data_IF_467546278029
#
_entry.id   IF_467546278029
#
_cell.length_a   1.000
_cell.length_b   1.000
_cell.length_c   1.000
_cell.angle_alpha   90.00
_cell.angle_beta   90.00
_cell.angle_gamma   90.00
#
_symmetry.space_group_name_H-M   'P 1'
#
loop_
_entity.id
_entity.type
_entity.pdbx_description
1 polymer ?
#
# COMPACT_ATOMS: atom_id res chain seq x y z
N UNK A 1 7.67 60.95 -56.14
CA UNK A 1 6.40 60.83 -56.80
C UNK A 1 6.41 59.33 -57.15
N UNK A 2 5.41 58.65 -57.02
CA UNK A 2 5.36 57.33 -57.61
C UNK A 2 5.81 56.07 -56.43
N UNK A 3 4.95 55.46 -55.47
CA UNK A 3 4.11 54.53 -55.81
C UNK A 3 4.17 53.22 -55.49
N UNK A 4 4.23 52.92 -54.68
CA UNK A 4 4.56 51.21 -54.14
C UNK A 4 2.99 50.77 -54.33
N UNK A 5 2.64 49.52 -55.47
CA UNK A 5 1.96 49.20 -55.34
C UNK A 5 1.53 47.72 -54.52
N UNK A 6 0.34 47.93 -54.11
CA UNK A 6 -0.10 46.97 -53.05
C UNK A 6 -1.06 45.38 -54.00
N UNK A 7 -0.58 44.53 -53.77
CA UNK A 7 -1.33 43.26 -53.72
C UNK A 7 -1.73 42.72 -52.86
N UNK A 8 -3.51 43.07 -52.34
CA UNK A 8 -4.05 41.94 -51.82
C UNK A 8 -4.22 40.52 -52.12
N UNK A 9 -4.04 39.25 -51.76
CA UNK A 9 -4.64 38.20 -52.33
C UNK A 9 -4.50 37.27 -51.24
N UNK A 10 -5.24 36.40 -50.41
CA UNK A 10 -6.21 35.69 -50.30
C UNK A 10 -5.13 34.23 -49.94
N UNK A 11 -5.60 33.66 -48.76
CA UNK A 11 -5.15 32.29 -48.23
C UNK A 11 -5.21 31.84 -47.35
N UNK A 12 -6.39 31.76 -46.71
CA UNK A 12 -6.74 30.40 -45.76
C UNK A 12 -5.73 30.13 -44.65
N UNK A 13 -6.16 30.31 -43.41
CA UNK A 13 -6.10 29.75 -42.08
C UNK A 13 -5.58 28.15 -42.31
N UNK A 14 -5.12 28.10 -41.72
CA UNK A 14 -4.37 27.30 -41.11
C UNK A 14 -4.31 26.66 -39.37
N UNK A 15 -5.40 26.53 -38.82
CA UNK A 15 -5.86 25.85 -37.84
C UNK A 15 -4.92 24.22 -37.79
N UNK A 16 -4.67 24.24 -36.45
CA UNK A 16 -4.47 22.91 -35.73
C UNK A 16 -3.86 22.02 -35.97
N UNK A 17 -2.55 21.94 -35.44
CA UNK A 17 -1.94 20.67 -35.13
C UNK A 17 -1.18 20.52 -33.90
N UNK A 18 -1.30 21.29 -33.14
CA UNK A 18 -1.00 20.93 -31.92
C UNK A 18 -1.51 19.83 -31.29
N UNK A 19 -1.02 18.40 -31.89
CA UNK A 19 -1.69 17.00 -31.53
C UNK A 19 -1.09 16.68 -30.19
N UNK A 20 -1.96 17.28 -29.21
CA UNK A 20 -1.82 17.27 -27.71
C UNK A 20 -1.91 15.79 -27.62
N UNK A 21 -0.22 15.40 -27.22
CA UNK A 21 -0.07 14.03 -26.84
C UNK A 21 -1.26 13.79 -25.20
N UNK A 22 -2.07 13.56 -25.56
CA UNK A 22 -3.22 12.52 -24.59
C UNK A 22 -1.89 11.49 -23.90
N UNK A 23 -1.47 12.15 -22.46
CA UNK A 23 -0.74 11.42 -22.17
C UNK A 23 -2.08 9.91 -21.68
N UNK A 24 -1.20 8.90 -22.45
CA UNK A 24 -1.63 7.28 -22.74
C UNK A 24 -1.92 7.78 -20.71
N UNK A 25 -3.10 7.09 -20.43
CA UNK A 25 -3.74 7.01 -18.78
C UNK A 25 -2.57 5.24 -18.57
N UNK A 26 -1.59 5.73 -18.35
CA UNK A 26 -0.58 4.51 -17.97
C UNK A 26 -1.24 3.56 -17.03
N UNK A 27 -1.91 2.52 -18.13
CA UNK A 27 -2.74 1.64 -17.38
C UNK A 27 -1.94 0.94 -15.98
N UNK A 28 -2.59 1.48 -14.86
CA UNK A 28 -1.15 0.92 -13.55
C UNK A 28 -0.73 -0.36 -13.97
N UNK A 29 0.14 -0.08 -13.20
CA UNK A 29 1.65 -1.67 -14.02
C UNK A 29 0.36 -2.44 -13.48
N UNK A 30 0.76 -3.91 -13.96
CA UNK A 30 0.40 -5.22 -13.50
C UNK A 30 1.59 -5.39 -12.37
N UNK A 31 0.72 -6.06 -11.42
CA UNK A 31 1.16 -6.73 -10.25
C UNK A 31 1.95 -7.59 -10.38
N UNK A 32 3.18 -7.43 -11.18
CA UNK A 32 4.06 -8.44 -11.59
C UNK A 32 5.20 -8.49 -10.19
N UNK A 33 5.08 -9.45 -9.45
CA UNK A 33 5.80 -9.30 -8.20
C UNK A 33 7.15 -10.77 -8.94
N UNK A 34 7.99 -10.46 -8.20
CA UNK A 34 9.02 -11.37 -9.22
C UNK A 34 10.14 -11.76 -7.41
N UNK A 35 10.55 -12.51 -7.19
CA UNK A 35 11.16 -13.12 -6.19
C UNK A 35 12.61 -12.20 -6.31
N UNK A 36 12.59 -11.54 -5.03
CA UNK A 36 13.44 -10.79 -4.55
C UNK A 36 12.83 -9.20 -4.52
N UNK A 37 11.85 -9.49 -5.08
CA UNK A 37 11.07 -8.05 -5.05
C UNK A 37 10.81 -7.70 -3.39
N UNK A 38 11.23 -6.26 -2.75
CA UNK A 38 10.53 -5.57 -2.11
C UNK A 38 9.72 -4.84 -2.15
N UNK A 39 9.09 -5.21 -1.07
CA UNK A 39 7.37 -3.64 -1.09
C UNK A 39 7.57 -3.21 0.95
N UNK A 40 6.74 -1.99 0.32
CA UNK A 40 6.51 -1.49 1.84
C UNK A 40 4.86 -1.57 1.39
N UNK A 41 4.23 -1.43 3.29
CA UNK A 41 2.94 -1.36 3.07
C UNK A 41 2.91 -0.58 4.40
N UNK A 42 2.01 0.53 4.11
CA UNK A 42 1.83 1.71 4.66
C UNK A 42 0.22 1.95 5.07
N UNK A 43 0.14 2.80 6.25
CA UNK A 43 -1.00 3.36 6.32
C UNK A 43 -1.43 4.44 6.11
N UNK A 44 -2.54 4.44 5.21
CA UNK A 44 -3.05 5.91 4.89
C UNK A 44 -4.17 6.46 5.87
N UNK A 45 -4.78 5.68 6.45
CA UNK A 45 -5.67 6.10 7.55
C UNK A 45 -6.06 4.62 8.04
N UNK A 46 -6.39 4.91 9.58
CA UNK A 46 -6.73 3.29 10.13
C UNK A 46 -7.14 3.66 11.50
N UNK A 47 -7.87 3.18 12.66
CA UNK A 47 -8.27 2.87 13.90
C UNK A 47 -8.03 1.21 14.40
N UNK A 48 -7.83 1.42 15.30
CA UNK A 48 -8.27 0.04 16.01
C UNK A 48 -9.46 0.23 17.04
N UNK A 49 -10.35 -0.65 17.00
CA UNK A 49 -11.42 -0.93 18.14
C UNK A 49 -11.31 -2.07 19.23
N UNK A 50 -11.31 -1.91 20.60
CA UNK A 50 -11.68 -3.06 21.23
C UNK A 50 -13.05 -2.67 22.58
N UNK A 51 -13.07 -3.48 23.62
CA UNK A 51 -13.65 -3.40 24.41
C UNK A 51 -12.94 -3.58 25.90
N UNK A 52 -13.18 -2.21 26.45
CA UNK A 52 -11.90 -2.08 28.03
C UNK A 52 -13.25 -1.91 29.05
N UNK A 53 -13.05 -2.60 29.97
CA UNK A 53 -13.83 -2.73 31.06
C UNK A 53 -15.86 -2.69 30.57
N UNK A 54 -16.01 -3.29 29.30
CA UNK A 54 -17.45 -3.48 28.86
C UNK A 54 -17.46 -2.14 28.08
N UNK A 55 -16.95 -1.09 28.07
CA UNK A 55 -17.04 0.10 27.03
C UNK A 55 -16.09 -0.02 25.74
N UNK A 56 -16.75 0.56 24.56
CA UNK A 56 -16.40 0.21 23.07
C UNK A 56 -15.42 1.72 23.27
N UNK A 57 -14.21 1.14 23.03
CA UNK A 57 -12.86 2.39 22.52
C UNK A 57 -12.86 1.80 21.21
N UNK A 58 -12.19 3.00 20.79
CA UNK A 58 -11.75 3.63 19.24
C UNK A 58 -10.75 4.65 19.33
N UNK A 59 -9.77 3.74 18.84
CA UNK A 59 -8.19 5.00 18.78
C UNK A 59 -7.91 4.89 17.70
N UNK A 60 -6.89 5.78 17.04
CA UNK A 60 -5.78 5.93 15.97
C UNK A 60 -5.34 4.47 15.64
N UNK A 61 -4.87 3.71 14.68
CA UNK A 61 -3.73 2.95 14.39
C UNK A 61 -3.13 3.30 13.35
N UNK A 62 -2.16 2.77 13.14
CA UNK A 62 -1.33 2.54 11.83
C UNK A 62 -0.65 0.99 11.66
N UNK A 63 -0.07 0.53 10.74
CA UNK A 63 0.74 -0.33 9.83
C UNK A 63 1.68 0.16 9.19
N UNK A 64 3.22 -0.27 9.44
CA UNK A 64 4.14 -0.30 8.41
C UNK A 64 4.74 -1.24 8.14
N UNK A 65 4.48 -2.21 7.13
CA UNK A 65 5.64 -3.14 7.08
C UNK A 65 6.52 -3.09 5.68
N UNK A 66 7.55 -3.81 5.74
CA UNK A 66 8.62 -3.76 4.95
C UNK A 66 8.35 -5.36 4.66
N UNK A 67 8.27 -6.30 3.05
CA UNK A 67 7.81 -7.25 3.12
C UNK A 67 9.09 -7.76 1.58
N UNK A 68 9.46 -8.44 1.41
CA UNK A 68 10.03 -9.18 0.25
C UNK A 68 9.67 -10.65 0.06
N UNK A 69 9.37 -10.48 -1.30
CA UNK A 69 9.13 -11.79 -2.50
C UNK A 69 9.73 -13.10 -1.95
N UNK A 70 9.74 -14.16 -1.31
CA UNK A 70 10.46 -15.33 -1.56
C UNK A 70 10.01 -16.19 -2.79
N UNK A 71 8.76 -16.50 -2.92
CA UNK A 71 8.53 -17.29 -4.04
C UNK A 71 7.33 -16.97 -4.47
N UNK A 72 7.12 -17.43 -5.87
CA UNK A 72 5.93 -16.68 -6.93
C UNK A 72 5.61 -18.25 -7.50
N UNK A 73 4.46 -18.81 -7.57
CA UNK A 73 4.05 -20.04 -7.82
C UNK A 73 2.53 -19.61 -8.27
N UNK A 74 2.53 -19.48 -9.86
CA UNK A 74 1.72 -18.87 -10.54
C UNK A 74 0.50 -17.53 -9.92
N UNK A 75 -0.73 -17.66 -9.26
CA UNK A 75 -1.53 -17.22 -8.77
C UNK A 75 -0.96 -17.05 -6.81
N UNK A 76 -0.20 -17.59 -6.80
CA UNK A 76 0.32 -17.56 -5.53
C UNK A 76 1.78 -16.71 -5.09
N UNK A 77 1.96 -15.99 -4.40
CA UNK A 77 2.95 -15.25 -3.80
C UNK A 77 3.70 -15.42 -2.50
N UNK A 78 4.80 -16.47 -2.06
CA UNK A 78 5.30 -16.54 -0.87
C UNK A 78 6.19 -14.94 -0.46
N UNK A 79 5.90 -14.45 1.06
CA UNK A 79 6.63 -13.34 1.23
C UNK A 79 6.69 -12.96 2.89
N UNK A 80 8.38 -13.05 2.96
CA UNK A 80 8.93 -12.30 4.63
C UNK A 80 7.97 -11.23 4.72
N UNK A 81 7.69 -10.60 6.16
CA UNK A 81 8.34 -9.39 6.87
C UNK A 81 9.29 -9.47 6.69
N UNK A 82 10.15 -8.46 6.61
CA UNK A 82 11.31 -8.39 7.21
C UNK A 82 11.56 -6.81 7.90
N UNK A 83 11.05 -6.40 8.39
CA UNK A 83 10.41 -5.17 9.42
C UNK A 83 9.51 -4.33 8.99
N UNK A 84 8.85 -3.77 10.03
CA UNK A 84 7.83 -2.91 10.40
C UNK A 84 7.37 -2.46 11.83
N UNK A 85 6.66 -1.80 11.73
CA UNK A 85 5.93 -1.07 12.98
C UNK A 85 4.41 -1.28 12.90
N UNK A 86 3.72 -1.93 13.94
CA UNK A 86 1.98 -1.23 14.45
C UNK A 86 1.86 -0.39 15.34
N UNK A 87 0.63 0.65 15.30
CA UNK A 87 0.87 1.88 16.40
C UNK A 87 -0.40 1.72 16.84
N UNK A 88 -0.38 1.98 17.99
CA UNK A 88 -2.60 1.81 18.62
C UNK A 88 -1.86 2.63 19.56
N UNK A 89 -3.25 3.69 19.85
CA UNK A 89 -3.12 4.93 20.99
C UNK A 89 -1.25 5.81 20.86
N UNK A 90 -0.67 5.38 19.98
CA UNK A 90 0.98 6.03 20.12
C UNK A 90 1.46 5.14 20.76
N UNK A 91 1.16 3.41 21.31
CA UNK A 91 2.33 2.81 21.50
C UNK A 91 2.47 1.97 20.31
N UNK A 92 3.75 1.96 20.08
CA UNK A 92 4.47 1.19 18.96
C UNK A 92 5.07 -0.11 19.29
N UNK A 93 4.49 -1.12 18.39
CA UNK A 93 5.20 -2.10 18.55
C UNK A 93 5.75 -2.90 17.50
N UNK A 94 7.02 -2.97 17.53
CA UNK A 94 7.89 -3.03 16.43
C UNK A 94 7.87 -4.65 16.01
N UNK A 95 8.39 -4.95 15.24
CA UNK A 95 7.96 -6.12 13.73
C UNK A 95 9.76 -6.31 13.78
N UNK A 96 10.73 -7.00 13.65
CA UNK A 96 11.65 -7.34 13.52
C UNK A 96 12.00 -8.56 12.58
N UNK A 97 13.27 -8.79 11.86
CA UNK A 97 12.70 -10.26 11.00
C UNK A 97 13.01 -11.40 11.42
N UNK A 98 12.19 -12.44 11.76
CA UNK A 98 12.66 -13.49 12.40
C UNK A 98 11.75 -14.75 11.53
N UNK A 99 10.09 -15.15 12.12
CA UNK A 99 9.35 -15.99 10.91
C UNK A 99 8.27 -15.94 10.59
N UNK A 100 8.32 -13.85 10.51
CA UNK A 100 7.37 -13.47 9.65
C UNK A 100 7.07 -13.67 8.18
N UNK A 101 5.85 -14.19 7.88
CA UNK A 101 5.44 -14.76 6.43
C UNK A 101 4.02 -14.16 6.24
N UNK A 102 3.45 -14.31 5.17
CA UNK A 102 2.77 -13.70 5.00
C UNK A 102 2.63 -14.35 2.83
N UNK A 103 1.06 -14.60 2.67
CA UNK A 103 1.04 -15.11 1.35
C UNK A 103 -0.31 -14.17 0.79
N UNK A 104 0.08 -13.88 -0.59
CA UNK A 104 -0.49 -13.08 -1.55
C UNK A 104 -1.23 -13.93 -2.62
N UNK A 105 -2.49 -13.84 -3.05
CA UNK A 105 -3.24 -14.52 -3.87
C UNK A 105 -3.77 -14.02 -5.24
N UNK A 106 -3.60 -13.44 -6.12
CA UNK A 106 -3.51 -13.07 -7.17
C UNK A 106 -5.17 -12.61 -7.80
N UNK A 107 -5.65 -14.28 -7.62
CA UNK A 107 -6.89 -14.27 -7.93
C UNK A 107 -7.67 -13.47 -6.93
N UNK A 108 -8.31 -13.52 -5.93
CA UNK A 108 -8.63 -13.07 -4.85
C UNK A 108 -8.40 -11.45 -4.49
N UNK A 109 -6.82 -11.69 -4.97
CA UNK A 109 -6.61 -10.00 -4.52
C UNK A 109 -6.48 -9.65 -3.43
N UNK A 110 -6.07 -11.14 -2.42
CA UNK A 110 -5.90 -11.09 -0.73
C UNK A 110 -4.52 -11.35 -0.23
N UNK A 111 -4.01 -10.63 0.74
CA UNK A 111 -2.70 -11.06 1.50
C UNK A 111 -2.79 -11.12 2.99
N UNK A 112 -2.53 -12.19 3.37
CA UNK A 112 -2.39 -12.71 5.06
C UNK A 112 -0.98 -12.29 5.63
N UNK A 113 -1.01 -11.71 6.48
CA UNK A 113 0.32 -10.94 7.18
C UNK A 113 0.41 -11.59 8.69
N UNK A 114 1.22 -12.95 8.87
CA UNK A 114 1.38 -13.02 10.25
C UNK A 114 2.46 -13.02 10.86
N UNK A 115 2.97 -12.83 12.04
CA UNK A 115 4.22 -12.45 12.63
C UNK A 115 4.34 -12.23 14.15
N UNK A 116 4.99 -11.89 14.70
CA UNK A 116 5.20 -11.43 16.13
C UNK A 116 6.57 -10.24 16.12
N UNK A 117 5.74 -9.37 16.92
CA UNK A 117 6.39 -7.91 17.51
C UNK A 117 6.99 -7.92 18.59
N UNK A 118 7.26 -6.89 19.09
CA UNK A 118 7.93 -6.48 20.39
C UNK A 118 7.37 -5.07 21.10
N UNK A 119 6.66 -5.14 21.97
CA UNK A 119 6.00 -3.85 22.65
C UNK A 119 7.51 -2.99 23.16
N UNK A 120 7.35 -1.50 23.33
CA UNK A 120 7.81 -1.18 24.15
C UNK A 120 8.98 -1.65 25.84
N UNK A 121 8.43 -2.42 26.71
CA UNK A 121 8.63 -3.39 27.63
C UNK A 121 9.56 -4.46 26.97
N UNK A 122 9.89 -4.47 25.72
CA UNK A 122 10.16 -6.05 25.50
C UNK A 122 9.22 -7.33 25.21
N UNK A 123 8.32 -7.14 25.60
CA UNK A 123 7.31 -8.12 25.25
C UNK A 123 6.52 -8.58 23.99
N UNK A 124 6.55 -9.91 23.54
CA UNK A 124 6.44 -10.44 22.37
C UNK A 124 4.82 -10.27 22.53
N UNK A 125 4.19 -9.85 20.98
CA UNK A 125 3.32 -9.35 20.41
C UNK A 125 2.61 -10.51 19.36
N UNK A 126 1.96 -10.74 19.20
CA UNK A 126 1.37 -11.51 17.77
C UNK A 126 0.25 -10.80 16.78
N UNK A 127 0.66 -10.86 15.96
CA UNK A 127 -0.44 -9.68 14.80
C UNK A 127 -0.91 -10.67 13.92
N UNK A 128 -2.18 -11.16 13.00
CA UNK A 128 -2.57 -11.31 11.86
C UNK A 128 -3.36 -10.24 11.32
N UNK A 129 -2.93 -10.02 10.22
CA UNK A 129 -4.02 -8.65 9.46
C UNK A 129 -3.80 -9.38 7.74
N UNK A 130 -4.91 -8.94 7.27
CA UNK A 130 -5.08 -9.31 5.95
C UNK A 130 -6.25 -7.82 5.04
N UNK A 131 -5.10 -8.01 3.86
CA UNK A 131 -5.55 -6.94 2.83
C UNK A 131 -6.16 -7.70 2.04
N UNK A 132 -7.00 -6.70 1.47
CA UNK A 132 -7.50 -6.90 0.12
C UNK A 132 -7.25 -5.34 -0.90
N UNK A 133 -6.83 -6.06 -1.92
CA UNK A 133 -6.59 -4.82 -3.27
C UNK A 133 -8.26 -4.25 -3.70
N UNK A 134 -7.88 -2.75 -3.66
CA UNK A 134 -9.04 -2.40 -3.99
C UNK A 134 -8.58 -0.94 -5.43
N UNK A 135 -7.53 -0.21 -5.43
CA UNK A 135 -7.88 0.34 -7.17
C UNK A 135 -5.87 0.60 -7.01
N UNK A 136 -5.77 0.54 -8.13
CA UNK A 136 -4.46 0.81 -8.22
C UNK A 136 -4.10 2.16 -8.44
N UNK A 137 -2.91 2.96 -7.90
CA UNK A 137 -2.58 4.36 -7.99
C UNK A 137 -1.31 4.32 -8.97
N UNK A 138 -0.64 5.58 -9.01
CA UNK A 138 0.73 5.93 -9.27
C UNK A 138 1.71 5.78 -8.79
N UNK A 139 1.55 5.80 -7.18
CA UNK A 139 2.59 5.17 -6.26
C UNK A 139 2.59 3.54 -6.15
N UNK A 140 1.57 3.16 -6.30
CA UNK A 140 1.39 1.77 -5.89
C UNK A 140 -0.28 0.97 -5.52
N UNK A 141 -0.54 0.32 -4.76
CA UNK A 141 -1.88 -0.32 -4.71
C UNK A 141 -2.53 0.17 -3.60
N UNK A 142 -3.28 0.48 -3.50
CA UNK A 142 -4.21 1.04 -2.34
C UNK A 142 -5.04 -0.26 -2.09
N UNK A 143 -5.05 -0.81 -0.91
CA UNK A 143 -5.97 -1.56 -0.03
C UNK A 143 -6.67 -1.33 1.09
N UNK A 144 -7.51 -2.01 1.33
CA UNK A 144 -8.42 -2.29 2.51
C UNK A 144 -7.63 -3.21 3.57
N UNK A 145 -7.19 -2.97 4.46
CA UNK A 145 -6.67 -3.99 5.85
C UNK A 145 -7.25 -3.99 7.35
N UNK A 146 -7.51 -5.15 7.37
CA UNK A 146 -8.14 -5.34 8.88
C UNK A 146 -6.77 -6.30 9.01
N UNK A 147 -7.35 -6.62 10.65
CA UNK A 147 -6.36 -7.45 11.59
C UNK A 147 -6.99 -7.67 12.88
N UNK A 148 -6.05 -8.77 13.74
CA UNK A 148 -6.56 -8.74 15.03
C UNK A 148 -4.95 -8.49 15.82
N UNK A 149 -5.14 -7.77 17.23
CA UNK A 149 -3.54 -7.60 17.55
C UNK A 149 -4.12 -8.26 19.17
N UNK A 150 -3.13 -8.91 19.94
CA UNK A 150 -3.90 -8.52 21.43
C UNK A 150 -2.60 -8.05 21.84
N UNK A 151 -3.00 -6.55 22.87
CA UNK A 151 -2.01 -6.36 23.82
C UNK A 151 -1.07 -6.99 25.23
N UNK A 152 -0.19 -6.93 25.51
CA UNK A 152 0.10 -7.20 26.55
C UNK A 152 -0.56 -7.06 27.73
N UNK A 153 -1.83 -6.43 27.89
CA UNK A 153 -2.72 -5.93 28.81
C UNK A 153 -3.48 -6.45 28.86
N UNK A 154 -3.75 -7.63 27.61
CA UNK A 154 -4.93 -8.64 27.48
C UNK A 154 -5.82 -8.46 26.64
N UNK A 155 -5.75 -6.90 25.98
CA UNK A 155 -6.98 -6.22 25.04
C UNK A 155 -6.79 -6.65 23.31
N UNK A 156 -7.68 -7.12 22.94
CA UNK A 156 -7.91 -7.42 21.83
C UNK A 156 -8.32 -6.65 20.60
N UNK A 157 -7.45 -5.76 20.07
CA UNK A 157 -7.65 -4.81 19.14
C UNK A 157 -7.41 -5.41 17.85
N UNK A 158 -9.07 -5.27 17.52
CA UNK A 158 -9.72 -4.65 16.22
C UNK A 158 -8.96 -3.95 14.92
N UNK A 159 -7.89 -4.13 14.16
CA UNK A 159 -7.95 -3.00 12.54
C UNK A 159 -8.58 -2.82 11.61
N UNK A 160 -8.83 -1.93 11.90
CA UNK A 160 -9.44 -1.23 9.92
C UNK A 160 -8.51 -0.22 9.78
N UNK A 161 -8.18 -0.05 8.52
CA UNK A 161 -6.92 0.11 7.69
C UNK A 161 -7.14 0.94 6.42
N UNK A 162 -7.11 1.67 5.91
CA UNK A 162 -6.90 2.27 4.25
C UNK A 162 -5.27 2.42 4.25
N UNK A 163 -4.94 1.02 3.23
CA UNK A 163 -3.17 1.34 3.31
C UNK A 163 -2.96 1.58 1.70
N UNK A 164 -1.51 1.10 1.48
CA UNK A 164 -0.93 1.65 0.09
C UNK A 164 0.27 0.59 0.54
N UNK A 165 0.31 -0.36 -0.76
CA UNK A 165 1.63 -1.29 -1.07
C UNK A 165 2.31 -0.73 -2.26
N UNK A 166 3.76 0.38 -1.82
CA UNK A 166 4.46 0.36 -2.90
C UNK A 166 5.57 -0.59 -3.12
N UNK A 167 6.01 -0.80 -4.26
CA UNK A 167 7.06 -1.50 -4.52
C UNK A 167 8.77 -0.59 -4.63
N UNK A 168 9.14 -1.60 -3.45
CA UNK A 168 10.76 0.02 -3.02
C UNK A 168 11.70 -0.50 -4.22
N UNK A 169 12.23 -1.48 -4.43
CA UNK A 169 13.12 -2.33 -5.23
C UNK A 169 12.67 -3.44 -5.60
N UNK A 170 13.60 -3.90 -7.07
CA UNK A 170 13.39 -5.45 -7.77
C UNK A 170 14.56 -5.46 -8.33
N UNK A 171 14.43 -6.66 -8.16
CA UNK A 171 15.27 -7.50 -9.48
C UNK A 171 15.48 -7.22 -10.92
#
# INVERSE_FOLDING_TARGET
>A
MSSKKVYVGLGLLALLSAAGVVPLLAAPPAFDAEVGDIYLVSTIKGYARTVIDGEPVRVRASVQLTVLVTEVHGDLIAFRVTAGSIVINGTRYLIEEDWERGVYNKRTRSATYEGWGTDPGGRRVYFILHSIDKRRSWSGVLMKMTGAFKDPEGANWELDLKTLRSKLSGS
#
